data_IF_516757600545
#
_entry.id   IF_516757600545
#
_cell.length_a   1.000
_cell.length_b   1.000
_cell.length_c   1.000
_cell.angle_alpha   90.00
_cell.angle_beta   90.00
_cell.angle_gamma   90.00
#
_symmetry.space_group_name_H-M   'P 1'
#
loop_
_entity.id
_entity.type
_entity.pdbx_description
1 polymer ?
#
# COMPACT_ATOMS: atom_id res chain seq x y z
N UNK A 1 -2.86 13.10 8.20
CA UNK A 1 -1.71 12.38 7.73
C UNK A 1 -1.97 11.15 8.03
N UNK A 2 -2.12 10.36 7.04
CA UNK A 2 -1.91 8.87 7.10
C UNK A 2 -1.22 7.99 8.30
N UNK A 3 -1.94 6.93 9.06
CA UNK A 3 -0.77 6.06 9.72
C UNK A 3 -0.97 4.33 9.45
N UNK A 4 -0.18 4.06 9.75
CA UNK A 4 0.59 2.95 8.75
C UNK A 4 0.62 1.79 10.15
N UNK A 5 0.30 0.05 10.13
CA UNK A 5 0.96 -0.40 11.60
C UNK A 5 1.00 -1.59 10.22
N UNK A 6 2.85 -2.18 10.40
CA UNK A 6 2.97 -3.24 9.47
C UNK A 6 3.61 -4.70 10.98
N UNK A 7 3.40 -5.87 10.15
CA UNK A 7 3.98 -6.91 11.15
C UNK A 7 4.10 -7.72 9.96
N UNK A 8 6.10 -8.12 10.43
CA UNK A 8 6.64 -9.16 9.28
C UNK A 8 6.84 -9.81 10.43
N UNK A 9 7.74 -10.96 9.23
CA UNK A 9 8.53 -12.55 10.34
C UNK A 9 7.23 -13.01 10.93
N UNK A 10 6.11 -13.66 10.21
CA UNK A 10 4.81 -14.07 10.69
C UNK A 10 4.91 -15.40 9.88
N UNK A 11 5.38 -16.30 11.14
CA UNK A 11 5.59 -17.87 10.73
C UNK A 11 4.17 -18.40 10.45
N UNK A 12 3.17 -17.71 10.99
CA UNK A 12 1.85 -18.29 10.54
C UNK A 12 0.56 -17.47 10.98
N UNK A 13 -0.53 -17.10 9.66
CA UNK A 13 -1.18 -16.02 9.70
C UNK A 13 -2.37 -16.67 10.86
N UNK A 14 -2.69 -15.88 11.64
CA UNK A 14 -3.87 -16.60 13.03
C UNK A 14 -4.80 -15.43 12.78
N UNK A 15 -5.98 -15.70 13.32
CA UNK A 15 -7.32 -14.24 13.28
C UNK A 15 -6.44 -13.59 14.84
N UNK A 16 -5.76 -13.90 15.90
CA UNK A 16 -5.24 -13.76 16.89
C UNK A 16 -4.36 -12.20 16.57
N UNK A 17 -3.10 -12.82 15.30
CA UNK A 17 -2.43 -11.50 15.01
C UNK A 17 -3.33 -10.38 14.05
N UNK A 18 -4.51 -10.90 13.27
CA UNK A 18 -5.42 -9.86 12.27
C UNK A 18 -6.02 -9.24 13.50
N UNK A 19 -6.63 -9.04 14.77
CA UNK A 19 -7.07 -8.67 15.40
C UNK A 19 -6.06 -8.00 16.39
N UNK A 20 -4.78 -7.89 16.83
CA UNK A 20 -3.71 -7.42 17.27
C UNK A 20 -3.24 -6.38 16.37
N UNK A 21 -3.22 -6.86 14.96
CA UNK A 21 -3.10 -5.56 13.81
C UNK A 21 -4.10 -4.22 13.77
N UNK A 22 -5.62 -4.96 14.67
CA UNK A 22 -6.42 -4.07 14.16
C UNK A 22 -6.37 -3.18 15.49
N UNK A 23 -5.87 -3.59 16.50
CA UNK A 23 -6.20 -3.02 18.00
C UNK A 23 -4.90 -1.80 17.46
N UNK A 24 -4.42 -2.16 17.09
CA UNK A 24 -2.46 -1.08 17.02
C UNK A 24 -3.59 -0.42 16.01
N UNK A 25 -4.21 -0.76 14.54
CA UNK A 25 -4.28 0.32 13.92
C UNK A 25 -5.42 1.50 14.55
N UNK A 26 -6.66 1.38 15.29
CA UNK A 26 -6.90 1.89 15.51
C UNK A 26 -7.20 2.71 16.87
N UNK A 27 -5.79 2.31 17.58
CA UNK A 27 -4.78 3.63 18.06
C UNK A 27 -4.10 4.63 17.05
N UNK A 28 -4.27 4.74 15.80
CA UNK A 28 -3.91 5.41 15.55
C UNK A 28 -4.63 6.61 13.83
N UNK A 29 -5.92 5.62 14.50
CA UNK A 29 -7.12 6.19 13.29
C UNK A 29 -7.36 7.74 13.09
N UNK A 30 -6.84 8.26 14.78
CA UNK A 30 -6.74 10.01 14.50
C UNK A 30 -6.17 10.54 13.13
N UNK A 31 -5.07 9.83 13.23
CA UNK A 31 -4.20 10.28 12.12
C UNK A 31 -4.77 9.84 10.48
N UNK A 32 -5.90 9.16 10.35
CA UNK A 32 -6.43 8.85 9.21
C UNK A 32 -7.64 8.50 9.46
N UNK A 33 -9.20 9.20 10.27
CA UNK A 33 -10.14 8.64 9.58
C UNK A 33 -11.46 8.60 8.96
N UNK A 34 -10.83 8.92 7.85
CA UNK A 34 -11.48 8.55 6.73
C UNK A 34 -11.62 6.86 5.94
N UNK A 35 -10.78 6.41 6.19
CA UNK A 35 -10.61 4.74 5.66
C UNK A 35 -9.91 4.20 5.99
N UNK A 36 -10.05 2.80 6.45
CA UNK A 36 -9.66 2.11 7.26
C UNK A 36 -9.40 0.23 6.28
N UNK A 37 -7.98 0.14 6.20
CA UNK A 37 -8.17 -0.85 5.19
C UNK A 37 -6.93 -1.85 5.79
N UNK A 38 -6.86 -3.23 5.88
CA UNK A 38 -6.09 -4.08 6.80
C UNK A 38 -5.92 -5.10 5.20
N UNK A 39 -4.69 -5.87 5.05
CA UNK A 39 -3.73 -7.04 4.19
C UNK A 39 -3.31 -8.03 5.26
N UNK A 40 -3.71 -9.08 4.89
CA UNK A 40 -3.31 -10.25 5.56
C UNK A 40 -2.58 -10.85 4.76
N UNK A 41 -0.96 -11.53 4.40
CA UNK A 41 -1.25 -12.42 3.49
C UNK A 41 0.62 -12.80 3.66
N UNK A 42 0.58 -13.96 3.24
CA UNK A 42 2.40 -14.34 3.25
C UNK A 42 2.78 -14.58 4.79
N UNK A 43 3.71 -13.64 5.00
CA UNK A 43 4.67 -13.23 6.31
C UNK A 43 4.58 -12.07 6.65
N UNK A 44 3.37 -11.07 6.27
CA UNK A 44 3.31 -9.80 6.60
C UNK A 44 2.03 -9.59 7.18
N UNK A 45 1.71 -8.38 8.05
CA UNK A 45 0.53 -7.79 7.81
C UNK A 45 0.32 -6.81 8.03
N UNK A 46 -0.20 -5.56 7.06
CA UNK A 46 -0.32 -4.25 6.33
C UNK A 46 -1.64 -3.64 6.94
N UNK A 47 -1.38 -2.86 7.98
CA UNK A 47 -2.95 -2.19 8.57
C UNK A 47 -2.87 -0.52 7.37
N UNK A 48 -3.94 0.12 7.18
CA UNK A 48 -3.52 1.62 6.85
C UNK A 48 -4.88 2.47 7.43
N UNK A 49 -5.04 3.53 8.02
CA UNK A 49 -5.50 4.53 8.54
C UNK A 49 -5.09 5.60 7.63
N UNK A 50 -6.44 5.87 6.58
CA UNK A 50 -6.39 7.26 5.64
C UNK A 50 -6.68 7.80 5.86
N UNK A 51 -5.95 9.06 5.82
CA UNK A 51 -7.01 10.61 5.68
C UNK A 51 -6.93 10.85 4.02
N UNK A 52 -7.75 11.15 3.43
CA UNK A 52 -8.47 10.81 1.92
C UNK A 52 -8.13 12.41 1.58
N UNK A 53 -7.20 12.88 0.96
CA UNK A 53 -7.08 14.44 0.13
C UNK A 53 -7.53 13.85 -0.99
N UNK A 54 -6.56 12.85 -2.29
CA UNK A 54 -6.52 12.78 -3.60
C UNK A 54 -7.53 11.70 -4.09
N UNK A 55 -8.96 11.02 -4.34
CA UNK A 55 -9.74 10.57 -4.88
C UNK A 55 -10.33 9.43 -3.78
N UNK A 56 -10.90 10.00 -2.77
CA UNK A 56 -11.20 9.34 -2.00
C UNK A 56 -11.92 7.78 -2.13
N UNK A 57 -12.18 7.88 -3.47
CA UNK A 57 -13.15 6.12 -3.34
C UNK A 57 -11.91 5.06 -4.28
N UNK A 58 -10.96 5.49 -5.11
CA UNK A 58 -10.20 4.78 -6.04
C UNK A 58 -8.63 4.59 -5.04
N UNK A 59 -8.42 5.37 -4.11
CA UNK A 59 -7.08 5.38 -3.34
C UNK A 59 -6.81 4.50 -2.30
N UNK A 60 -7.78 3.77 -2.39
CA UNK A 60 -8.24 2.77 -1.15
C UNK A 60 -6.68 1.88 -0.65
N UNK A 61 -5.92 2.12 0.21
CA UNK A 61 -4.38 1.54 1.19
C UNK A 61 -5.05 0.46 2.04
N UNK A 62 -4.14 -0.91 1.48
CA UNK A 62 -3.02 -0.73 0.87
C UNK A 62 -3.20 -1.24 -0.68
N UNK A 63 -2.40 -0.92 -0.72
CA UNK A 63 -2.51 -0.78 -2.87
C UNK A 63 -1.76 -2.19 -2.85
N UNK A 64 -2.40 -2.65 -4.10
CA UNK A 64 -1.89 -3.74 -5.12
C UNK A 64 -1.56 -3.73 -6.35
N UNK A 65 -0.40 -4.35 -6.61
CA UNK A 65 0.10 -4.42 -7.96
C UNK A 65 -1.17 -5.22 -9.07
N UNK A 66 -1.57 -5.10 -10.09
CA UNK A 66 -2.27 -5.87 -11.14
C UNK A 66 -2.14 -7.20 -11.02
N UNK A 67 -1.11 -7.75 -10.49
CA UNK A 67 -1.09 -9.51 -10.48
C UNK A 67 -0.82 -9.97 -9.03
N UNK A 68 -1.22 -9.16 -7.75
CA UNK A 68 -1.60 -9.22 -6.11
C UNK A 68 -0.12 -9.31 -5.57
N UNK A 69 0.74 -9.45 -6.47
CA UNK A 69 2.49 -9.89 -5.79
C UNK A 69 3.26 -8.59 -5.10
N UNK A 70 2.69 -8.11 -5.38
CA UNK A 70 3.35 -6.13 -4.43
C UNK A 70 2.22 -5.88 -4.03
N UNK A 71 2.13 -5.27 -2.85
CA UNK A 71 1.10 -4.78 -1.70
C UNK A 71 1.73 -3.41 -1.00
N UNK A 72 1.97 -2.31 -0.96
CA UNK A 72 2.29 -0.88 -0.66
C UNK A 72 1.26 -0.15 0.08
N UNK A 73 1.84 -0.51 1.35
CA UNK A 73 0.76 0.69 2.36
C UNK A 73 1.80 2.00 2.69
N UNK A 74 1.62 3.34 2.26
CA UNK A 74 2.20 4.66 1.89
C UNK A 74 1.34 5.73 2.63
N UNK A 75 2.56 6.46 3.54
CA UNK A 75 1.92 8.17 3.92
C UNK A 75 2.78 9.17 3.32
N UNK A 76 2.51 9.48 2.51
CA UNK A 76 2.77 10.76 1.54
C UNK A 76 2.08 10.92 -0.16
N UNK A 77 2.65 12.26 -0.10
CA UNK A 77 2.48 12.43 -1.80
C UNK A 77 3.25 12.38 -2.94
N UNK A 78 2.60 12.43 -3.62
CA UNK A 78 3.85 12.27 -4.92
C UNK A 78 3.53 13.12 -6.11
N UNK A 79 4.17 14.36 -6.32
CA UNK A 79 3.57 15.64 -7.04
C UNK A 79 3.64 15.24 -8.33
N UNK A 80 4.87 14.35 -8.87
CA UNK A 80 4.96 14.35 -10.16
C UNK A 80 4.15 13.01 -10.78
N UNK A 81 3.59 12.68 -10.34
CA UNK A 81 2.55 10.95 -10.18
C UNK A 81 2.35 11.07 -11.57
N UNK A 82 1.80 12.00 -12.50
CA UNK A 82 1.38 12.11 -13.86
C UNK A 82 2.50 11.87 -14.84
N UNK A 83 3.65 12.21 -14.62
CA UNK A 83 4.59 12.27 -15.53
C UNK A 83 5.19 11.35 -15.26
N UNK A 84 4.95 10.60 -14.18
CA UNK A 84 5.67 9.12 -13.78
C UNK A 84 4.78 7.71 -14.71
N UNK A 85 3.35 8.22 -14.20
CA UNK A 85 2.41 7.63 -15.07
C UNK A 85 2.48 7.51 -16.86
N UNK A 86 3.07 8.44 -16.97
CA UNK A 86 3.19 8.70 -18.68
C UNK A 86 3.97 8.13 -18.96
N UNK A 87 5.49 7.81 -18.64
CA UNK A 87 6.54 7.04 -18.26
C UNK A 87 5.89 5.35 -18.86
N UNK A 88 5.12 4.67 -17.88
CA UNK A 88 4.95 3.14 -18.11
C UNK A 88 3.40 3.40 -18.56
N UNK A 89 3.18 4.08 -19.45
CA UNK A 89 1.68 3.99 -20.11
C UNK A 89 2.33 2.84 -21.58
N UNK A 90 1.32 2.06 -21.27
CA UNK A 90 1.77 0.55 -21.88
C UNK A 90 2.45 -0.39 -21.57
N UNK A 91 2.79 -0.04 -20.47
CA UNK A 91 3.71 -0.76 -19.66
C UNK A 91 3.08 -1.62 -18.32
N UNK A 92 2.50 -0.68 -17.41
CA UNK A 92 1.74 -1.20 -16.16
C UNK A 92 0.54 -0.45 -16.35
N UNK A 93 -0.36 -1.05 -15.70
CA UNK A 93 -1.80 -1.10 -15.58
C UNK A 93 -2.25 -0.23 -14.55
N UNK A 94 -2.33 1.10 -14.05
CA UNK A 94 -2.49 1.57 -13.36
C UNK A 94 -4.33 1.09 -12.66
N UNK A 95 -4.06 0.89 -11.48
CA UNK A 95 -6.10 0.78 -11.16
C UNK A 95 -6.83 1.64 -10.36
N UNK A 96 -6.23 2.39 -10.10
CA UNK A 96 -6.45 3.74 -9.06
C UNK A 96 -6.34 4.91 -9.81
N UNK A 97 -6.72 5.96 -8.78
CA UNK A 97 -6.20 7.69 -9.16
C UNK A 97 -5.43 7.78 -8.30
N UNK A 98 -4.72 7.19 -7.04
CA UNK A 98 -4.21 7.12 -5.89
C UNK A 98 -2.48 7.98 -6.56
N UNK A 99 -1.84 8.93 -6.28
CA UNK A 99 -0.39 9.33 -6.43
C UNK A 99 0.41 8.32 -6.38
N UNK A 100 0.34 7.74 -5.26
CA UNK A 100 1.49 6.76 -4.71
C UNK A 100 1.06 5.27 -5.16
N UNK A 101 0.74 5.15 -6.29
CA UNK A 101 0.53 3.86 -7.21
C UNK A 101 1.63 3.74 -7.92
N UNK A 102 1.95 4.99 -8.18
CA UNK A 102 3.57 4.95 -9.70
C UNK A 102 4.67 4.47 -8.73
N UNK A 103 4.59 3.88 -6.86
CA UNK A 103 5.25 3.45 -6.68
C UNK A 103 5.48 1.88 -6.89
N UNK A 104 4.94 1.65 -6.99
CA UNK A 104 4.13 0.05 -7.60
C UNK A 104 5.21 -0.11 -8.90
N UNK A 105 4.88 0.57 -9.63
CA UNK A 105 5.52 0.74 -11.24
C UNK A 105 7.18 1.09 -11.41
N UNK A 106 7.34 1.97 -10.29
CA UNK A 106 8.60 2.10 -10.12
C UNK A 106 9.87 0.93 -9.22
N UNK A 107 8.99 0.62 -8.42
CA UNK A 107 9.24 -0.69 -7.43
C UNK A 107 9.90 -2.41 -8.48
N UNK A 108 8.75 -2.45 -9.25
CA UNK A 108 8.89 -3.30 -10.61
C UNK A 108 9.88 -3.46 -11.34
N UNK A 109 10.12 -1.94 -12.47
CA UNK A 109 11.34 -1.36 -12.71
C UNK A 109 12.29 -2.04 -12.03
N UNK A 110 12.59 -1.50 -10.60
CA UNK A 110 14.17 -1.31 -10.24
C UNK A 110 14.58 -2.86 -9.89
N UNK A 111 13.26 -3.97 -9.88
CA UNK A 111 13.59 -5.33 -9.51
C UNK A 111 14.00 -6.18 -10.75
N UNK A 112 13.68 -5.48 -11.94
CA UNK A 112 14.01 -6.27 -13.39
C UNK A 112 15.37 -5.83 -13.84
N UNK A 113 16.17 -4.95 -12.99
CA UNK A 113 17.83 -4.65 -12.91
C UNK A 113 18.46 -4.78 -12.16
N UNK A 114 18.05 -5.33 -10.74
CA UNK A 114 18.80 -5.74 -9.67
C UNK A 114 18.31 -6.92 -9.50
N UNK A 115 19.16 -7.51 -9.43
CA UNK A 115 19.11 -9.14 -8.75
C UNK A 115 18.67 -9.13 -6.80
N UNK A 116 17.65 -8.37 -6.99
CA UNK A 116 16.83 -8.48 -5.59
C UNK A 116 16.33 -9.90 -5.34
N UNK A 117 16.76 -10.83 -5.35
CA UNK A 117 16.32 -11.83 -4.55
C UNK A 117 16.16 -12.05 -3.22
N UNK A 118 15.24 -11.88 -2.86
CA UNK A 118 14.82 -11.90 -1.27
C UNK A 118 14.23 -13.54 -1.21
#
# INVERSE_FOLDING_TARGET
>A
MCGIVSIFNIQEQTPELRQQALRMSQKIRHRGPDWSGIYCGGSAILAHERLSIVDPESGRQPLFAPDKKQVLAVNGEIYNHQDIRARFAGKYQYQTGSDCEVILSLYREMRKDSDFDT
#
